data_IF_635906167181
#
_entry.id   IF_635906167181
#
_cell.length_a   1.000
_cell.length_b   1.000
_cell.length_c   1.000
_cell.angle_alpha   90.00
_cell.angle_beta   90.00
_cell.angle_gamma   90.00
#
_symmetry.space_group_name_H-M   'P 1'
#
loop_
_entity.id
_entity.type
_entity.pdbx_description
1 polymer ?
#
# COMPACT_ATOMS: atom_id res chain seq x y z
N UNK A 1 12.95 -35.46 1.68
CA UNK A 1 13.81 -34.55 2.30
C UNK A 1 13.07 -33.49 3.41
N UNK A 2 13.24 -34.01 4.45
CA UNK A 2 12.42 -32.96 5.99
C UNK A 2 13.55 -31.73 5.96
N UNK A 3 12.64 -30.78 5.95
CA UNK A 3 13.32 -29.09 5.74
C UNK A 3 13.96 -28.78 7.63
N UNK A 4 15.35 -28.04 7.64
CA UNK A 4 15.55 -27.77 9.02
C UNK A 4 14.24 -26.85 9.47
N UNK A 5 14.22 -26.66 10.80
CA UNK A 5 13.09 -25.55 10.47
C UNK A 5 13.74 -24.46 10.56
N UNK A 6 14.43 -23.82 10.23
CA UNK A 6 15.21 -22.51 9.87
C UNK A 6 14.55 -22.38 8.68
N UNK A 7 14.59 -23.67 7.71
CA UNK A 7 14.81 -23.51 6.59
C UNK A 7 13.12 -23.88 5.92
N UNK A 8 12.43 -23.97 6.82
CA UNK A 8 11.33 -23.95 6.97
C UNK A 8 10.28 -22.83 7.39
N UNK A 9 10.93 -22.49 8.07
CA UNK A 9 10.51 -20.73 8.49
C UNK A 9 10.59 -19.70 7.12
N UNK A 10 11.89 -19.92 6.18
CA UNK A 10 12.30 -19.01 5.61
C UNK A 10 11.31 -19.36 4.27
N UNK A 11 11.09 -20.60 3.78
CA UNK A 11 10.13 -21.10 2.96
C UNK A 11 8.91 -20.54 2.89
N UNK A 12 8.19 -20.74 4.47
CA UNK A 12 6.82 -20.04 4.94
C UNK A 12 7.29 -18.44 4.41
N UNK A 13 8.33 -17.66 4.88
CA UNK A 13 8.21 -16.29 4.74
C UNK A 13 8.15 -15.94 3.38
N UNK A 14 9.13 -16.90 2.44
CA UNK A 14 9.29 -16.49 0.75
C UNK A 14 7.64 -16.63 0.00
N UNK A 15 7.38 -17.33 0.59
CA UNK A 15 5.72 -18.13 0.14
C UNK A 15 4.46 -16.99 0.22
N UNK A 16 5.01 -16.53 1.82
CA UNK A 16 3.96 -15.33 2.21
C UNK A 16 4.30 -14.18 1.23
N UNK A 17 5.64 -13.80 0.94
CA UNK A 17 5.90 -12.62 -0.35
C UNK A 17 5.75 -12.74 -0.86
N UNK A 18 5.79 -13.50 -1.71
CA UNK A 18 5.48 -14.40 -3.13
C UNK A 18 3.99 -14.21 -3.65
N UNK A 19 3.53 -14.31 -2.61
CA UNK A 19 1.64 -14.30 -2.45
C UNK A 19 1.17 -12.62 -2.32
N UNK A 20 2.14 -12.16 -1.33
CA UNK A 20 1.87 -10.67 -1.21
C UNK A 20 2.30 -9.58 -2.22
N UNK A 21 3.51 -10.25 -3.08
CA UNK A 21 3.86 -9.47 -4.63
C UNK A 21 3.02 -9.32 -5.32
N UNK A 22 2.02 -10.63 -5.77
CA UNK A 22 1.07 -10.51 -6.32
C UNK A 22 -0.25 -10.19 -6.46
N UNK A 23 -0.60 -10.13 -5.25
CA UNK A 23 -1.50 -9.71 -4.69
C UNK A 23 -1.65 -8.25 -4.71
N UNK A 24 -0.72 -7.27 -4.08
CA UNK A 24 -0.01 -6.02 -4.29
C UNK A 24 -0.08 -5.08 -5.45
N UNK A 25 0.56 -6.53 -6.63
CA UNK A 25 0.86 -6.09 -7.82
C UNK A 25 -0.19 -4.98 -8.85
N UNK A 26 -1.18 -5.71 -8.75
CA UNK A 26 -2.78 -5.59 -9.19
C UNK A 26 -3.05 -3.72 -8.39
N UNK A 27 -2.70 -4.41 -7.18
CA UNK A 27 -3.71 -2.80 -6.37
C UNK A 27 -2.36 -1.90 -6.22
N UNK A 28 -1.36 -1.48 -6.31
CA UNK A 28 -0.83 -0.69 -6.20
C UNK A 28 -0.72 0.11 -7.81
N UNK A 29 -0.63 -0.79 -8.74
CA UNK A 29 -0.41 -0.37 -9.86
C UNK A 29 -2.32 0.34 -10.23
N UNK A 30 -2.87 -0.34 -9.77
CA UNK A 30 -4.62 -0.13 -9.74
C UNK A 30 -4.76 1.56 -9.41
N UNK A 31 -3.85 1.59 -8.13
CA UNK A 31 -4.43 2.77 -7.58
C UNK A 31 -3.92 3.91 -7.77
N UNK A 32 -3.08 3.84 -8.79
CA UNK A 32 -2.07 4.93 -9.89
C UNK A 32 -3.31 5.89 -11.03
N UNK A 33 -3.55 4.70 -11.60
CA UNK A 33 -4.29 4.37 -12.63
C UNK A 33 -6.01 5.37 -12.15
N UNK A 34 -6.34 4.58 -11.31
CA UNK A 34 -7.72 4.57 -10.58
C UNK A 34 -8.72 5.81 -10.93
N UNK A 35 -7.93 6.94 -10.88
CA UNK A 35 -8.17 8.36 -11.14
C UNK A 35 -8.62 8.68 -12.58
N UNK A 36 -7.25 8.12 -13.31
CA UNK A 36 -7.61 8.50 -14.44
C UNK A 36 -8.75 7.71 -15.49
N UNK A 37 -8.71 6.50 -14.89
CA UNK A 37 -9.62 5.62 -15.41
C UNK A 37 -11.37 6.01 -15.20
N UNK A 38 -11.68 6.21 -14.14
CA UNK A 38 -12.69 6.93 -13.44
C UNK A 38 -13.41 8.06 -14.16
N UNK A 39 -11.97 9.00 -14.46
CA UNK A 39 -12.93 10.01 -14.89
C UNK A 39 -12.99 9.93 -16.58
N UNK A 40 -12.02 9.14 -17.33
CA UNK A 40 -12.39 8.77 -18.22
C UNK A 40 -13.59 8.05 -18.47
N UNK A 41 -14.66 7.51 -18.13
CA UNK A 41 -15.90 6.87 -17.87
C UNK A 41 -16.37 7.65 -17.68
N UNK A 42 -16.71 8.64 -16.98
CA UNK A 42 -17.20 9.98 -16.32
C UNK A 42 -17.49 10.76 -17.49
N UNK A 43 -16.10 10.93 -18.74
CA UNK A 43 -16.65 11.97 -19.59
C UNK A 43 -17.33 10.92 -20.99
N UNK A 44 -17.35 10.04 -20.83
CA UNK A 44 -17.82 8.86 -21.32
C UNK A 44 -19.40 8.36 -21.25
N UNK A 45 -19.53 8.77 -19.79
CA UNK A 45 -20.92 8.50 -19.62
C UNK A 45 -21.19 8.89 -18.26
N UNK A 46 -21.49 10.03 -18.08
CA UNK A 46 -21.34 11.23 -16.66
C UNK A 46 -22.55 10.58 -15.66
N UNK A 47 -23.69 9.64 -16.24
CA UNK A 47 -24.92 9.49 -15.13
C UNK A 47 -24.38 8.14 -14.66
N UNK A 48 -23.28 7.09 -15.31
CA UNK A 48 -22.73 6.19 -14.79
C UNK A 48 -21.79 5.95 -13.47
N UNK A 49 -21.11 7.22 -13.57
CA UNK A 49 -19.94 7.44 -12.14
C UNK A 49 -20.02 8.61 -12.37
N UNK A 50 -19.79 9.27 -11.18
CA UNK A 50 -19.84 10.56 -10.59
C UNK A 50 -18.07 10.94 -10.76
N UNK A 51 -17.67 11.88 -11.70
CA UNK A 51 -15.77 12.13 -12.10
C UNK A 51 -15.04 12.76 -10.52
N UNK A 52 -15.88 12.68 -9.31
CA UNK A 52 -15.33 12.47 -8.11
C UNK A 52 -15.41 11.04 -7.17
N UNK A 53 -15.73 10.01 -8.10
CA UNK A 53 -15.63 8.66 -7.52
C UNK A 53 -14.66 8.35 -6.89
N UNK A 54 -13.42 8.65 -7.56
CA UNK A 54 -11.96 7.83 -7.30
C UNK A 54 -11.88 8.50 -5.47
N UNK A 55 -11.82 9.67 -5.22
CA UNK A 55 -11.44 10.51 -3.57
C UNK A 55 -12.61 9.69 -3.22
N UNK A 56 -14.18 9.55 -2.96
CA UNK A 56 -14.85 9.36 -2.31
C UNK A 56 -15.04 7.59 -2.27
N UNK A 57 -14.68 6.96 -3.25
CA UNK A 57 -14.43 5.31 -3.06
C UNK A 57 -12.68 4.72 -2.24
N UNK A 58 -11.97 6.02 -2.17
CA UNK A 58 -10.67 5.93 -1.09
C UNK A 58 -11.18 6.27 0.47
N UNK A 59 -11.69 7.14 0.10
CA UNK A 59 -12.31 7.82 1.84
C UNK A 59 -13.40 6.42 2.48
N UNK A 60 -14.23 5.93 1.32
CA UNK A 60 -14.94 4.55 2.21
C UNK A 60 -14.25 3.34 2.13
N UNK A 61 -13.40 2.88 1.82
CA UNK A 61 -12.33 2.43 1.40
C UNK A 61 -11.41 2.39 2.72
N UNK A 62 -10.62 3.24 3.19
CA UNK A 62 -10.45 3.76 4.59
C UNK A 62 -11.09 3.85 6.22
N UNK A 63 -12.32 4.16 5.85
CA UNK A 63 -13.35 4.44 7.14
C UNK A 63 -13.65 2.47 6.98
N UNK A 64 -13.98 1.83 5.87
CA UNK A 64 -14.28 0.19 5.75
C UNK A 64 -12.84 -0.47 6.25
N UNK A 65 -11.54 0.00 6.32
CA UNK A 65 -10.26 -0.48 6.97
C UNK A 65 -10.14 -0.69 8.45
N UNK A 66 -10.62 0.83 8.91
CA UNK A 66 -10.64 1.01 10.15
C UNK A 66 -11.62 0.78 11.12
N UNK A 67 -12.68 0.51 10.40
CA UNK A 67 -14.31 -0.21 10.99
C UNK A 67 -14.43 -1.71 11.36
N UNK A 68 -13.49 -2.25 10.20
CA UNK A 68 -13.50 -4.38 9.75
C UNK A 68 -12.01 -4.47 11.25
N UNK A 69 -11.52 -3.85 10.99
CA UNK A 69 -10.12 -3.73 12.13
C UNK A 69 -10.93 -4.28 13.19
N UNK A 70 -11.64 -3.70 13.51
CA UNK A 70 -12.05 -4.03 15.29
C UNK A 70 -12.78 -5.37 15.19
N UNK A 71 -12.38 -6.29 14.27
CA UNK A 71 -13.43 -7.48 14.17
C UNK A 71 -12.62 -8.25 13.45
N UNK A 72 -11.92 -8.00 12.56
CA UNK A 72 -10.98 -8.76 12.16
C UNK A 72 -9.77 -9.66 13.20
N UNK A 73 -9.47 -9.23 13.72
CA UNK A 73 -8.68 -10.31 14.88
C UNK A 73 -9.51 -10.96 15.40
N UNK A 74 -10.61 -10.71 15.91
CA UNK A 74 -11.60 -11.87 16.08
C UNK A 74 -11.68 -12.92 15.22
N UNK A 75 -11.37 -12.60 14.09
CA UNK A 75 -11.39 -14.57 13.21
C UNK A 75 -10.48 -14.73 13.63
N UNK A 76 -9.21 -14.24 13.36
CA UNK A 76 -7.89 -15.12 13.78
C UNK A 76 -8.20 -16.57 15.34
N UNK A 77 -9.51 -16.27 15.75
CA UNK A 77 -9.29 -17.50 16.98
C UNK A 77 -10.18 -18.38 16.14
N UNK A 78 -11.04 -18.51 15.05
CA UNK A 78 -11.61 -18.90 13.85
C UNK A 78 -11.12 -19.69 12.55
N UNK A 79 -10.52 -19.23 12.66
CA UNK A 79 -9.90 -19.29 11.13
C UNK A 79 -8.24 -19.03 11.09
N UNK A 80 -7.75 -20.40 10.46
CA UNK A 80 -6.06 -20.10 10.31
C UNK A 80 -5.51 -19.06 9.52
N UNK A 81 -4.26 -18.72 9.86
CA UNK A 81 -3.82 -17.43 9.18
C UNK A 81 -3.52 -17.32 7.41
N UNK A 82 -3.35 -18.96 7.02
CA UNK A 82 -3.74 -18.85 5.68
C UNK A 82 -5.14 -18.72 4.92
N UNK A 83 -6.03 -18.72 6.16
CA UNK A 83 -7.20 -19.43 4.86
C UNK A 83 -7.88 -17.58 5.08
N UNK A 84 -7.84 -16.78 6.43
CA UNK A 84 -7.93 -15.45 6.54
C UNK A 84 -6.96 -14.45 5.08
N UNK A 85 -5.70 -14.92 4.81
CA UNK A 85 -5.40 -14.48 3.66
C UNK A 85 -5.62 -14.72 2.36
N UNK A 86 -6.28 -16.04 1.91
CA UNK A 86 -7.12 -16.31 0.88
C UNK A 86 -8.52 -15.86 0.74
N UNK A 87 -9.38 -15.86 1.82
CA UNK A 87 -10.14 -14.67 1.87
C UNK A 87 -10.24 -13.42 1.48
N UNK A 88 -9.15 -12.71 2.38
CA UNK A 88 -8.67 -11.33 1.43
C UNK A 88 -8.32 -11.71 0.22
N UNK A 89 -7.70 -12.31 -0.10
CA UNK A 89 -6.88 -11.67 -1.78
C UNK A 89 -8.95 -12.59 -2.83
N UNK A 90 -8.92 -13.14 -2.16
CA UNK A 90 -10.92 -13.75 -2.71
C UNK A 90 -11.23 -11.86 -3.21
N UNK A 91 -11.38 -11.20 -1.96
CA UNK A 91 -11.71 -10.03 -2.27
C UNK A 91 -11.07 -9.10 -3.26
N UNK A 92 -10.02 -9.16 -3.17
CA UNK A 92 -9.04 -7.98 -4.15
C UNK A 92 -9.45 -8.91 -5.51
N UNK A 93 -9.41 -10.04 -5.81
CA UNK A 93 -10.01 -10.16 -7.10
C UNK A 93 -11.54 -10.13 -7.32
N UNK A 94 -12.32 -10.36 -6.98
CA UNK A 94 -13.93 -9.57 -6.58
C UNK A 94 -13.77 -8.01 -6.89
N UNK A 95 -12.95 -7.37 -6.08
CA UNK A 95 -12.76 -5.31 -6.86
C UNK A 95 -12.17 -5.47 -7.86
N UNK A 96 -11.26 -6.48 -8.99
CA UNK A 96 -10.64 -6.05 -10.24
C UNK A 96 -11.98 -6.44 -10.86
N UNK A 97 -12.97 -7.41 -10.79
CA UNK A 97 -13.85 -7.83 -11.57
C UNK A 97 -15.08 -6.95 -11.80
N UNK A 98 -15.49 -6.02 -10.94
CA UNK A 98 -15.99 -4.49 -11.17
C UNK A 98 -15.63 -3.63 -12.66
N UNK A 99 -14.21 -3.76 -12.07
CA UNK A 99 -13.75 -2.74 -13.54
C UNK A 99 -13.59 -2.97 -15.17
N UNK A 100 -14.27 -4.52 -15.24
CA UNK A 100 -14.73 -4.92 -16.67
C UNK A 100 -15.63 -4.09 -16.89
N UNK A 101 -17.16 -3.66 -16.01
CA UNK A 101 -18.16 -3.03 -16.07
C UNK A 101 -18.33 -1.77 -14.43
N UNK A 102 -17.65 -0.97 -15.02
CA UNK A 102 -18.19 0.03 -13.70
C UNK A 102 -19.28 0.46 -13.74
N UNK A 103 -19.99 -0.01 -12.50
CA UNK A 103 -20.62 1.04 -12.19
C UNK A 103 -21.22 1.58 -10.96
N UNK A 104 -21.27 2.62 -10.63
CA UNK A 104 -21.55 3.70 -9.50
C UNK A 104 -21.45 2.55 -7.90
N UNK A 105 -22.97 1.58 -7.88
CA UNK A 105 -23.35 0.88 -7.26
C UNK A 105 -22.21 -0.39 -6.52
N UNK A 106 -21.66 -1.11 -7.74
CA UNK A 106 -20.85 -1.90 -7.80
C UNK A 106 -19.14 -1.26 -7.31
N UNK A 107 -19.05 -0.18 -7.71
CA UNK A 107 -17.32 0.44 -7.51
C UNK A 107 -17.39 0.83 -5.75
N UNK A 108 -18.45 1.72 -5.24
CA UNK A 108 -18.35 1.73 -3.73
C UNK A 108 -18.85 0.67 -2.97
N UNK A 109 -19.73 -0.54 -3.33
CA UNK A 109 -19.65 -1.64 -2.35
C UNK A 109 -18.14 -2.40 -2.52
N UNK A 110 -17.75 -2.73 -3.82
CA UNK A 110 -16.19 -3.11 -3.79
C UNK A 110 -15.56 -2.03 -3.28
N UNK A 111 -15.49 -0.71 -2.94
CA UNK A 111 -14.32 -0.03 -1.87
C UNK A 111 -14.61 -0.89 -0.25
N UNK A 112 -15.73 -0.87 -0.11
CA UNK A 112 -16.41 -1.33 1.53
C UNK A 112 -15.54 -2.63 1.45
N UNK A 113 -15.99 -3.56 0.34
CA UNK A 113 -14.88 -4.88 0.70
C UNK A 113 -13.49 -4.91 0.57
N UNK A 114 -13.08 -4.24 -0.28
CA UNK A 114 -11.54 -3.84 -0.16
C UNK A 114 -10.88 -3.16 0.81
N UNK A 115 -11.56 -2.44 1.74
CA UNK A 115 -11.16 -2.09 3.40
C UNK A 115 -10.88 -2.94 4.21
N UNK A 116 -12.44 -3.89 4.18
CA UNK A 116 -12.50 -5.46 5.15
C UNK A 116 -11.21 -6.27 4.52
N UNK A 117 -10.99 -6.70 3.16
CA UNK A 117 -10.30 -7.27 2.56
C UNK A 117 -8.82 -6.92 2.91
N UNK A 118 -8.27 -5.31 2.83
CA UNK A 118 -7.07 -5.05 3.31
C UNK A 118 -6.98 -5.07 5.01
N UNK A 119 -7.92 -5.16 5.73
CA UNK A 119 -8.14 -5.23 6.97
C UNK A 119 -7.83 -7.34 7.48
N UNK A 120 -8.29 -8.02 6.86
CA UNK A 120 -8.21 -9.29 6.46
C UNK A 120 -6.41 -9.65 6.65
N UNK A 121 -5.82 -9.14 5.25
CA UNK A 121 -4.63 -9.41 4.86
C UNK A 121 -3.36 -9.40 5.79
N UNK A 122 -3.99 -7.64 6.29
CA UNK A 122 -3.03 -7.31 7.34
C UNK A 122 -3.06 -8.24 8.64
N UNK A 123 -4.17 -8.89 9.63
CA UNK A 123 -3.95 -9.53 10.34
C UNK A 123 -3.63 -10.99 10.10
N UNK A 124 -4.08 -11.45 8.84
CA UNK A 124 -3.70 -12.57 8.33
C UNK A 124 -1.91 -12.81 8.07
N UNK A 125 -1.77 -11.35 7.65
CA UNK A 125 -0.08 -11.81 7.64
C UNK A 125 0.93 -11.07 8.80
N UNK A 126 0.63 -10.65 10.07
CA UNK A 126 0.72 -10.62 11.23
C UNK A 126 0.65 -11.57 12.10
N UNK A 127 -0.73 -12.85 12.11
CA UNK A 127 -0.72 -14.00 12.48
C UNK A 127 0.52 -14.99 11.67
N UNK A 128 0.19 -15.32 10.26
CA UNK A 128 1.10 -16.20 9.66
C UNK A 128 2.39 -15.52 9.93
N UNK A 129 3.41 -14.94 9.97
CA UNK A 129 4.64 -14.55 10.49
C UNK A 129 4.72 -15.12 11.87
N UNK A 130 3.78 -15.14 13.16
CA UNK A 130 4.14 -15.41 13.99
C UNK A 130 4.02 -16.26 14.93
N UNK A 131 3.00 -17.36 13.70
CA UNK A 131 3.20 -18.90 13.25
C UNK A 131 4.45 -19.25 12.98
N UNK A 132 4.90 -18.41 12.04
CA UNK A 132 6.36 -18.85 11.78
C UNK A 132 7.69 -18.20 11.82
N UNK A 133 7.76 -17.70 12.98
CA UNK A 133 8.58 -17.11 13.49
C UNK A 133 9.11 -16.80 14.72
N UNK A 134 10.15 -17.23 15.28
CA UNK A 134 10.65 -17.43 17.07
C UNK A 134 10.88 -15.97 17.29
N UNK A 135 10.73 -15.24 18.78
CA UNK A 135 10.93 -13.69 18.84
C UNK A 135 12.52 -13.46 18.57
N UNK A 136 13.60 -14.04 18.43
CA UNK A 136 15.19 -14.12 17.36
C UNK A 136 14.99 -13.72 15.61
N UNK A 137 13.80 -14.60 15.54
CA UNK A 137 14.33 -14.51 14.12
C UNK A 137 12.78 -13.67 13.39
N UNK A 138 11.77 -13.09 14.35
CA UNK A 138 10.61 -12.17 13.36
C UNK A 138 11.03 -10.77 12.76
N UNK A 139 11.88 -10.19 13.63
CA UNK A 139 12.41 -8.88 12.63
C UNK A 139 12.91 -9.23 11.46
N UNK A 140 13.80 -10.44 11.34
CA UNK A 140 14.73 -10.67 10.22
C UNK A 140 13.48 -11.44 9.05
N UNK A 141 12.63 -12.19 9.79
CA UNK A 141 11.54 -12.59 8.60
C UNK A 141 10.58 -11.46 8.17
N UNK A 142 10.23 -10.85 9.16
CA UNK A 142 9.08 -9.67 9.02
C UNK A 142 10.05 -8.66 7.86
N UNK A 143 11.18 -8.24 7.60
CA UNK A 143 12.50 -7.57 6.70
C UNK A 143 12.32 -8.66 5.11
N UNK A 144 12.22 -9.69 5.09
CA UNK A 144 12.32 -10.86 4.44
C UNK A 144 10.68 -10.62 3.13
N UNK A 145 9.42 -11.10 4.62
CA UNK A 145 8.24 -10.28 3.91
C UNK A 145 8.52 -9.12 3.09
N UNK A 146 8.74 -7.97 3.79
CA UNK A 146 8.21 -7.13 3.36
C UNK A 146 8.86 -6.67 1.68
N UNK A 147 10.45 -7.06 1.83
CA UNK A 147 11.11 -6.72 1.11
C UNK A 147 10.50 -7.21 -0.44
N UNK A 148 10.45 -9.07 -0.21
CA UNK A 148 9.59 -9.36 -1.75
C UNK A 148 8.40 -9.26 -1.82
N UNK A 149 7.53 -8.83 -0.67
CA UNK A 149 5.97 -8.47 -1.20
C UNK A 149 5.34 -6.92 -1.76
N UNK A 150 6.51 -6.05 -1.09
CA UNK A 150 6.50 -4.66 -0.93
C UNK A 150 7.29 -4.18 -3.03
N UNK A 151 7.73 -5.45 -3.52
CA UNK A 151 8.48 -5.81 -4.57
C UNK A 151 6.98 -5.32 -5.91
N UNK A 152 6.29 -5.72 -5.18
CA UNK A 152 5.02 -5.57 -5.96
C UNK A 152 5.27 -3.94 -6.50
N UNK A 153 5.13 -3.09 -5.84
CA UNK A 153 5.70 -1.17 -6.61
C UNK A 153 6.69 -0.90 -7.64
N UNK A 154 8.02 -2.32 -7.45
CA UNK A 154 8.84 -2.04 -8.25
C UNK A 154 8.23 -2.66 -9.39
N UNK A 155 7.98 -3.50 -9.61
CA UNK A 155 6.84 -4.62 -10.47
C UNK A 155 5.85 -4.22 -11.20
N UNK A 156 5.19 -3.19 -10.34
CA UNK A 156 3.81 -2.76 -10.93
C UNK A 156 4.50 -1.60 -11.41
N UNK A 157 5.23 -0.23 -11.43
CA UNK A 157 6.07 0.88 -11.67
C UNK A 157 7.27 0.33 -12.75
N UNK A 158 7.75 -0.86 -13.10
CA UNK A 158 7.89 -1.43 -14.64
C UNK A 158 7.06 -1.77 -15.22
N UNK A 159 5.67 -2.02 -15.19
CA UNK A 159 4.62 -2.45 -15.68
C UNK A 159 4.16 -1.34 -16.01
N UNK A 160 3.52 -0.42 -15.48
CA UNK A 160 3.06 0.87 -15.87
C UNK A 160 3.83 1.76 -16.94
N UNK A 161 5.45 1.70 -17.08
CA UNK A 161 6.45 2.54 -17.98
C UNK A 161 6.00 1.47 -19.27
N UNK A 162 6.36 0.22 -19.31
CA UNK A 162 5.64 -0.67 -20.07
C UNK A 162 4.09 -0.20 -21.27
N UNK A 163 3.31 -0.27 -20.09
CA UNK A 163 2.27 0.32 -20.64
C UNK A 163 2.28 1.48 -21.65
N UNK A 164 2.67 2.45 -20.56
CA UNK A 164 2.84 4.35 -20.95
C UNK A 164 3.86 4.04 -22.08
N UNK A 165 4.82 3.37 -23.03
CA UNK A 165 5.52 2.95 -23.85
C UNK A 165 4.62 2.48 -25.25
N UNK A 166 4.10 1.42 -24.77
CA UNK A 166 3.15 0.38 -25.89
C UNK A 166 1.91 1.80 -26.19
N UNK A 167 1.07 2.36 -25.68
CA UNK A 167 0.28 3.23 -25.80
C UNK A 167 0.58 4.68 -25.10
N UNK A 168 1.19 5.36 -26.07
CA UNK A 168 1.58 6.76 -26.17
C UNK A 168 0.35 7.73 -26.07
N UNK A 169 0.44 8.49 -25.07
CA UNK A 169 -1.44 9.36 -25.44
C UNK A 169 -0.72 10.17 -26.66
N UNK A 170 -2.00 10.63 -27.35
CA UNK A 170 -2.06 11.56 -28.26
C UNK A 170 -1.66 12.96 -27.73
N UNK A 171 -0.92 14.05 -27.85
CA UNK A 171 -0.68 15.08 -27.64
C UNK A 171 -2.43 15.95 -28.17
N UNK A 172 -2.85 15.73 -26.87
CA UNK A 172 -4.25 16.93 -26.88
C UNK A 172 -4.34 18.38 -26.88
N UNK A 173 -4.58 18.55 -28.13
CA UNK A 173 -4.23 20.62 -27.46
C UNK A 173 -5.21 21.05 -26.34
N UNK A 174 -5.26 20.41 -25.70
CA UNK A 174 -5.70 20.89 -23.93
C UNK A 174 -4.53 19.89 -23.04
N UNK A 175 -4.24 21.01 -22.29
CA UNK A 175 -3.16 20.38 -21.05
C UNK A 175 -4.37 19.70 -20.17
N UNK A 176 -4.66 18.41 -19.92
CA UNK A 176 -5.57 17.67 -19.30
C UNK A 176 -4.35 17.08 -18.32
N UNK A 177 -5.15 17.52 -17.00
CA UNK A 177 -4.30 16.96 -16.23
C UNK A 177 -4.57 15.50 -15.67
N UNK A 178 -5.57 14.93 -16.13
CA UNK A 178 -5.93 13.46 -16.00
C UNK A 178 -5.76 12.73 -17.04
N UNK A 179 -5.45 11.48 -17.58
CA UNK A 179 -4.99 10.98 -18.54
C UNK A 179 -5.88 10.55 -19.13
N UNK A 180 -6.49 10.92 -20.26
CA UNK A 180 -8.08 10.67 -20.90
C UNK A 180 -7.83 9.30 -21.68
N UNK A 181 -8.09 8.36 -21.10
CA UNK A 181 -8.03 6.86 -22.16
C UNK A 181 -8.78 7.24 -23.22
N UNK A 182 -9.50 8.02 -23.92
CA UNK A 182 -10.02 8.31 -24.82
C UNK A 182 -9.90 9.65 -25.71
N UNK A 183 -9.92 9.22 -27.03
CA UNK A 183 -9.80 10.65 -28.02
C UNK A 183 -11.14 10.33 -29.71
N UNK A 184 -12.05 10.90 -29.37
CA UNK A 184 -13.11 10.87 -30.87
C UNK A 184 -13.16 9.80 -31.85
N UNK A 185 -12.26 8.78 -31.94
CA UNK A 185 -12.44 7.73 -33.15
C UNK A 185 -12.77 6.41 -32.55
N UNK A 186 -14.15 5.94 -33.00
CA UNK A 186 -14.45 4.85 -32.42
C UNK A 186 -13.61 3.49 -32.38
N UNK A 187 -12.86 3.41 -33.12
CA UNK A 187 -12.01 1.95 -33.16
C UNK A 187 -10.96 2.72 -31.77
N UNK A 188 -9.90 3.73 -31.33
CA UNK A 188 -9.67 4.01 -30.07
C UNK A 188 -10.44 4.07 -29.13
N UNK A 189 -11.48 4.33 -29.11
CA UNK A 189 -12.70 3.73 -28.12
C UNK A 189 -12.78 2.46 -27.62
N UNK A 190 -12.62 1.54 -28.95
CA UNK A 190 -13.14 -0.03 -28.46
C UNK A 190 -11.64 -0.35 -28.21
N UNK A 191 -10.77 0.16 -28.61
CA UNK A 191 -9.15 0.02 -28.05
C UNK A 191 -8.65 0.32 -26.85
N UNK A 192 -9.58 1.61 -26.14
CA UNK A 192 -9.28 1.69 -24.83
C UNK A 192 -10.25 0.78 -24.13
N UNK A 193 -11.25 0.71 -24.25
CA UNK A 193 -11.79 -0.70 -23.63
C UNK A 193 -11.50 -1.84 -23.19
N UNK A 194 -11.17 -2.46 -24.87
CA UNK A 194 -10.43 -3.94 -24.46
C UNK A 194 -9.11 -3.68 -23.56
N UNK A 195 -8.49 -2.41 -23.92
CA UNK A 195 -6.95 -2.27 -23.11
C UNK A 195 -7.36 -2.55 -21.87
N UNK A 196 -8.53 -1.89 -21.06
CA UNK A 196 -9.02 -1.83 -19.61
C UNK A 196 -9.08 -3.02 -19.10
N UNK A 197 -10.21 -3.79 -20.20
CA UNK A 197 -10.19 -4.99 -19.69
C UNK A 197 -9.29 -5.88 -19.37
N UNK A 198 -8.05 -6.04 -20.71
CA UNK A 198 -6.79 -6.46 -20.69
C UNK A 198 -5.82 -6.44 -19.33
N UNK A 199 -6.09 -4.92 -19.15
CA UNK A 199 -5.33 -4.51 -17.85
C UNK A 199 -6.04 -4.81 -16.63
N UNK A 200 -7.26 -4.77 -15.70
CA UNK A 200 -7.87 -5.57 -15.11
C UNK A 200 -8.12 -6.90 -15.07
N UNK A 201 -8.14 -7.63 -16.25
CA UNK A 201 -8.05 -9.27 -16.35
C UNK A 201 -7.26 -9.45 -16.15
N UNK A 202 -5.62 -9.00 -16.56
CA UNK A 202 -4.13 -9.44 -16.09
C UNK A 202 -4.21 -8.97 -14.45
N UNK A 203 -4.45 -8.21 -13.54
CA UNK A 203 -4.54 -7.88 -11.93
C UNK A 203 -5.28 -8.91 -11.32
N UNK A 204 -6.78 -9.12 -12.10
CA UNK A 204 -7.72 -10.71 -11.77
C UNK A 204 -6.71 -11.82 -11.94
N UNK A 205 -5.78 -12.14 -12.93
CA UNK A 205 -5.28 -13.11 -12.57
C UNK A 205 -4.10 -13.61 -12.40
N UNK A 206 -3.55 -11.98 -11.75
CA UNK A 206 -2.71 -12.22 -10.56
C UNK A 206 -2.96 -12.22 -9.52
N UNK A 207 -3.68 -11.69 -9.09
CA UNK A 207 -4.84 -11.99 -7.59
C UNK A 207 -5.13 -13.75 -7.79
N UNK A 208 -5.57 -14.36 -8.58
CA UNK A 208 -5.82 -15.83 -8.47
C UNK A 208 -4.33 -16.50 -8.35
N UNK A 209 -3.47 -16.07 -9.14
CA UNK A 209 -2.08 -16.91 -8.53
C UNK A 209 -1.49 -16.76 -7.20
N UNK A 210 -2.33 -15.66 -6.62
CA UNK A 210 -1.46 -14.97 -5.01
C UNK A 210 -2.82 -15.88 -4.11
N UNK A 211 -4.11 -16.38 -4.66
CA UNK A 211 -5.05 -17.16 -3.94
C UNK A 211 -4.37 -18.35 -4.03
N UNK A 212 -3.72 -19.03 -5.06
CA UNK A 212 -3.06 -20.38 -5.16
C UNK A 212 -1.86 -20.15 -4.33
N UNK A 213 -0.90 -19.57 -4.19
CA UNK A 213 0.20 -19.24 -3.26
C UNK A 213 -0.06 -19.32 -1.74
N UNK A 214 -1.03 -18.60 -1.57
CA UNK A 214 -1.99 -18.77 -0.55
C UNK A 214 -2.48 -19.98 0.58
N UNK A 215 -3.28 -20.59 -0.67
CA UNK A 215 -3.95 -22.01 -0.41
C UNK A 215 -2.99 -22.87 0.22
N UNK A 216 -1.27 -23.11 -0.56
CA UNK A 216 -0.16 -23.98 -0.45
C UNK A 216 0.19 -23.43 0.43
N UNK A 217 0.20 -21.85 1.32
CA UNK A 217 1.18 -21.91 2.34
C UNK A 217 1.14 -22.74 3.55
N UNK A 218 2.32 -23.13 4.14
CA UNK A 218 2.89 -24.18 4.79
C UNK A 218 2.01 -23.77 5.92
N UNK A 219 2.13 -25.35 7.18
CA UNK A 219 1.45 -24.69 7.68
C UNK A 219 1.65 -25.36 9.77
N UNK A 220 3.43 -26.03 9.29
CA UNK A 220 3.76 -26.30 10.14
C UNK A 220 4.84 -25.29 11.45
N UNK A 221 4.47 -25.46 12.19
CA UNK A 221 5.39 -24.69 13.11
C UNK A 221 6.21 -25.03 13.70
N UNK A 222 7.30 -24.08 14.11
CA UNK A 222 8.78 -25.05 14.98
C UNK A 222 8.56 -23.58 16.16
N UNK A 223 9.16 -24.02 17.24
CA UNK A 223 8.89 -23.22 18.07
C UNK A 223 8.48 -21.55 18.35
N UNK A 224 6.92 -21.68 17.56
CA UNK A 224 7.14 -20.23 16.78
C UNK A 224 6.34 -19.32 18.46
N UNK A 225 6.42 -18.00 17.70
CA UNK A 225 5.82 -16.98 18.83
C UNK A 225 4.12 -17.00 19.50
N UNK A 226 3.54 -17.63 17.88
CA UNK A 226 1.66 -18.62 18.57
C UNK A 226 2.09 -19.33 19.11
N UNK A 227 2.73 -20.59 18.87
CA UNK A 227 2.65 -21.93 19.57
C UNK A 227 2.92 -21.98 21.09
N UNK A 228 4.02 -20.57 21.90
CA UNK A 228 3.85 -20.77 22.93
C UNK A 228 3.12 -19.40 23.67
N UNK A 229 1.76 -19.67 22.95
CA UNK A 229 0.26 -19.12 23.51
C UNK A 229 -0.59 -19.83 23.37
N UNK A 230 -1.35 -20.05 24.68
CA UNK A 230 -2.55 -20.82 24.74
C UNK A 230 -3.72 -20.71 23.62
N UNK A 231 -4.27 -21.36 22.90
CA UNK A 231 -5.17 -21.08 22.12
C UNK A 231 -6.54 -21.12 22.71
N UNK A 232 -7.33 -19.67 23.13
CA UNK A 232 -8.33 -19.45 24.11
C UNK A 232 -9.34 -19.23 22.80
N UNK A 233 -10.47 -19.48 22.46
CA UNK A 233 -11.73 -18.96 21.46
C UNK A 233 -12.49 -18.24 22.81
N UNK A 234 -11.97 -16.77 23.25
CA UNK A 234 -12.74 -15.61 24.05
C UNK A 234 -14.02 -15.62 23.27
N UNK A 235 -15.22 -15.84 24.42
CA UNK A 235 -16.20 -15.31 23.59
C UNK A 235 -16.48 -13.59 23.16
N UNK A 236 -17.26 -13.01 21.82
CA UNK A 236 -17.20 -12.12 21.29
C UNK A 236 -17.14 -11.09 22.07
N UNK A 237 -17.49 -10.70 23.39
CA UNK A 237 -18.00 -9.95 24.52
C UNK A 237 -16.29 -9.84 25.06
N UNK A 238 -15.88 -11.05 25.13
CA UNK A 238 -14.54 -10.73 25.80
C UNK A 238 -13.41 -10.32 25.42
N UNK A 239 -13.26 -10.51 23.90
CA UNK A 239 -12.88 -10.05 22.89
C UNK A 239 -12.86 -8.27 23.03
N UNK A 240 -13.99 -7.52 22.76
CA UNK A 240 -14.10 -6.45 23.21
C UNK A 240 -13.43 -6.10 24.24
N UNK A 241 -13.59 -6.60 25.67
CA UNK A 241 -12.91 -6.36 26.69
C UNK A 241 -11.34 -6.60 26.53
N UNK A 242 -10.94 -7.22 26.06
CA UNK A 242 -9.78 -7.47 25.84
C UNK A 242 -9.21 -6.60 24.98
N UNK A 243 -9.82 -6.14 23.95
CA UNK A 243 -9.41 -5.10 22.90
C UNK A 243 -9.34 -3.65 23.84
N UNK A 244 -10.33 -3.51 24.45
CA UNK A 244 -10.58 -2.56 25.39
C UNK A 244 -9.65 -2.10 26.12
N UNK A 245 -8.99 -3.29 27.11
CA UNK A 245 -7.77 -3.90 27.84
C UNK A 245 -6.56 -3.27 27.37
N UNK A 246 -6.78 -3.58 26.02
CA UNK A 246 -5.30 -3.35 25.52
C UNK A 246 -5.41 -1.94 24.98
N UNK A 247 -6.43 -1.08 24.74
CA UNK A 247 -6.05 0.13 24.16
C UNK A 247 -5.74 1.04 25.26
N UNK A 248 -5.87 0.69 26.56
CA UNK A 248 -5.49 1.87 27.70
C UNK A 248 -4.31 1.34 28.40
N UNK A 249 -3.71 0.31 27.30
CA UNK A 249 -1.84 -0.30 28.40
C UNK A 249 -1.20 0.76 28.03
N UNK A 250 -0.20 1.28 28.85
CA UNK A 250 0.34 2.38 28.92
C UNK A 250 1.63 2.48 27.85
N UNK A 251 2.28 0.80 27.22
CA UNK A 251 2.64 0.97 26.22
C UNK A 251 2.08 0.94 25.25
N UNK A 252 0.80 0.59 24.62
CA UNK A 252 -0.31 0.60 23.69
C UNK A 252 -0.66 2.45 23.48
N UNK A 253 -1.03 3.16 24.16
CA UNK A 253 -0.99 4.52 24.58
C UNK A 253 -0.06 5.22 24.24
N UNK A 254 1.49 4.75 24.17
CA UNK A 254 2.76 5.57 23.50
C UNK A 254 3.11 5.37 22.05
N UNK A 255 2.53 3.84 21.72
CA UNK A 255 2.63 3.56 20.24
C UNK A 255 1.55 4.23 19.57
N UNK A 256 0.37 4.72 19.92
CA UNK A 256 -0.36 5.48 18.96
C UNK A 256 0.16 6.27 18.41
N UNK A 257 1.16 7.04 18.76
CA UNK A 257 1.87 8.38 17.98
C UNK A 257 2.71 7.48 17.27
N UNK A 258 3.46 6.43 17.23
CA UNK A 258 4.09 6.03 16.29
C UNK A 258 2.81 5.50 15.13
N UNK A 259 1.88 4.61 15.40
CA UNK A 259 0.86 4.21 14.62
C UNK A 259 -0.08 5.57 14.04
N UNK A 260 0.04 6.71 14.48
CA UNK A 260 -0.52 8.21 13.77
C UNK A 260 0.20 8.18 12.50
N UNK A 261 1.42 8.60 13.13
CA UNK A 261 2.89 8.92 12.21
C UNK A 261 3.13 7.46 11.10
N UNK A 262 2.65 6.45 11.14
CA UNK A 262 2.65 5.54 9.95
C UNK A 262 1.43 5.73 9.18
N UNK A 263 0.47 6.46 9.34
CA UNK A 263 -0.92 6.37 8.50
C UNK A 263 -0.74 7.70 8.32
N UNK A 264 -0.16 8.71 8.36
CA UNK A 264 0.07 9.86 7.96
C UNK A 264 1.16 9.85 7.09
N UNK A 265 2.47 8.63 7.28
CA UNK A 265 3.38 8.85 6.47
C UNK A 265 2.42 7.88 4.85
N UNK A 266 2.24 7.09 4.79
CA UNK A 266 1.39 6.22 3.93
C UNK A 266 0.49 6.93 3.06
N UNK A 267 0.21 7.68 3.62
CA UNK A 267 -1.13 8.71 2.88
C UNK A 267 -0.52 9.61 2.38
N UNK A 268 0.77 10.14 2.51
CA UNK A 268 1.66 11.01 2.16
C UNK A 268 1.95 10.57 0.97
N UNK A 269 2.50 9.14 0.94
CA UNK A 269 3.53 8.90 -0.60
C UNK A 269 2.26 7.77 -1.12
N UNK A 270 1.38 7.76 -0.64
CA UNK A 270 0.42 6.45 -1.88
C UNK A 270 -0.57 7.37 -2.30
N UNK A 271 -0.65 8.79 -1.47
CA UNK A 271 -1.92 9.78 -2.12
C UNK A 271 -1.31 10.77 -1.97
N UNK A 272 -0.55 11.72 -1.23
CA UNK A 272 -0.20 13.22 -1.48
C UNK A 272 0.72 13.76 -2.83
N UNK A 273 1.80 12.71 -2.39
CA UNK A 273 2.68 13.30 -3.50
C UNK A 273 2.64 12.60 -4.76
N UNK A 274 1.94 11.63 -5.37
CA UNK A 274 1.59 10.86 -6.80
C UNK A 274 0.86 11.99 -7.08
N UNK A 275 -0.25 12.45 -6.48
CA UNK A 275 -1.10 13.64 -6.83
C UNK A 275 -0.36 14.91 -7.00
N UNK A 276 0.52 15.47 -6.39
CA UNK A 276 1.11 16.54 -6.65
C UNK A 276 2.14 16.45 -7.75
N UNK A 277 2.20 15.32 -8.53
CA UNK A 277 2.80 15.16 -9.48
C UNK A 277 2.53 15.06 -10.75
N UNK A 278 1.13 15.03 -10.61
CA UNK A 278 0.30 14.59 -11.55
C UNK A 278 -0.85 16.36 -11.67
N UNK A 279 -0.41 17.06 -10.59
CA UNK A 279 -0.88 18.64 -10.78
C UNK A 279 0.04 19.65 -10.29
N UNK A 280 1.03 19.15 -10.95
CA UNK A 280 2.24 20.00 -10.83
C UNK A 280 1.86 20.41 -13.02
N UNK A 281 1.55 21.53 -13.48
CA UNK A 281 1.74 21.32 -15.24
C UNK A 281 2.88 21.66 -15.62
N UNK A 282 4.07 21.83 -15.28
CA UNK A 282 5.81 21.00 -15.69
C UNK A 282 5.93 19.97 -15.59
N UNK A 283 5.23 19.12 -14.85
CA UNK A 283 5.56 17.94 -14.43
C UNK A 283 4.13 16.86 -15.20
N UNK A 284 2.80 17.43 -15.14
CA UNK A 284 1.79 16.66 -15.91
C UNK A 284 2.24 16.31 -16.94
N UNK A 285 3.12 16.84 -18.14
CA UNK A 285 3.61 16.71 -19.65
C UNK A 285 4.54 15.01 -19.24
N UNK A 286 5.13 15.16 -17.94
CA UNK A 286 5.84 13.91 -17.88
C UNK A 286 5.19 12.71 -17.60
N UNK A 287 4.48 11.80 -18.51
CA UNK A 287 3.51 10.63 -18.61
C UNK A 287 4.49 9.25 -17.36
N UNK A 288 5.92 9.51 -17.33
CA UNK A 288 6.42 8.34 -16.62
C UNK A 288 6.77 8.58 -15.09
N UNK A 289 6.62 9.81 -14.79
CA UNK A 289 6.97 10.09 -13.82
C UNK A 289 6.33 9.72 -12.07
N UNK A 290 5.10 9.18 -12.64
CA UNK A 290 4.85 8.58 -11.53
C UNK A 290 4.77 6.90 -11.55
N UNK A 291 5.24 6.46 -13.01
CA UNK A 291 5.50 4.91 -12.87
C UNK A 291 7.31 4.90 -12.56
N UNK A 292 7.82 5.94 -12.54
CA UNK A 292 9.33 6.13 -12.09
C UNK A 292 9.79 6.08 -10.27
N UNK A 293 8.42 7.05 -9.83
CA UNK A 293 8.36 7.29 -8.72
C UNK A 293 8.07 5.87 -8.18
N UNK A 294 6.83 4.86 -8.51
CA UNK A 294 7.13 3.47 -7.69
C UNK A 294 8.11 2.84 -7.85
N UNK A 295 8.42 2.69 -8.87
CA UNK A 295 9.92 1.94 -9.20
C UNK A 295 10.19 2.05 -8.27
N UNK A 296 11.44 3.32 -7.77
CA UNK A 296 11.71 4.04 -6.46
C UNK A 296 11.64 3.91 -5.51
N UNK A 297 10.14 3.72 -5.08
CA UNK A 297 9.81 3.26 -4.10
C UNK A 297 10.21 1.64 -3.73
N UNK A 298 9.70 1.10 -4.55
CA UNK A 298 9.76 -0.27 -4.84
C UNK A 298 11.17 -0.76 -4.74
N UNK A 299 11.91 -0.51 -5.38
CA UNK A 299 13.28 0.05 -4.95
C UNK A 299 13.77 0.08 -3.91
N UNK A 300 13.39 0.48 -3.21
CA UNK A 300 14.07 1.35 -1.77
C UNK A 300 13.47 -0.19 -0.91
N UNK A 301 12.54 -0.47 -0.88
CA UNK A 301 12.37 -1.83 -0.21
C UNK A 301 12.65 -2.83 -0.13
N UNK A 302 13.20 -3.24 -1.81
CA UNK A 302 14.03 -4.65 -2.29
C UNK A 302 15.34 -4.38 -2.01
N UNK A 303 16.06 -3.07 -2.05
CA UNK A 303 16.91 -3.32 -1.38
C UNK A 303 17.24 -2.69 0.10
N UNK A 304 16.17 -2.41 0.63
CA UNK A 304 16.14 -2.53 2.18
C UNK A 304 16.45 -3.89 2.70
N UNK A 305 15.49 -4.69 2.61
CA UNK A 305 15.32 -6.21 2.60
C UNK A 305 16.78 -7.02 2.47
N UNK A 306 17.17 -6.46 1.04
CA UNK A 306 18.90 -6.94 0.34
C UNK A 306 20.08 -6.67 1.44
N UNK A 307 20.03 -5.46 1.67
CA UNK A 307 21.06 -4.90 1.98
C UNK A 307 21.12 -4.69 3.46
N UNK A 308 20.32 -3.47 4.34
CA UNK A 308 19.69 -2.57 5.09
C UNK A 308 19.70 -3.41 6.42
N UNK A 309 18.55 -4.64 5.95
CA UNK A 309 18.11 -5.83 7.36
C UNK A 309 19.35 -6.62 7.46
N UNK A 310 20.28 -7.15 6.13
CA UNK A 310 21.58 -7.71 6.62
C UNK A 310 22.38 -6.79 8.19
N UNK A 311 22.43 -5.69 7.48
CA UNK A 311 23.31 -4.78 8.40
C UNK A 311 22.94 -4.55 9.64
N UNK A 312 21.30 -4.38 9.85
CA UNK A 312 20.97 -4.24 11.18
C UNK A 312 21.42 -5.34 11.76
N UNK A 313 21.08 -6.54 11.47
CA UNK A 313 20.77 -7.62 11.85
C UNK A 313 22.46 -8.00 12.51
N UNK A 314 23.70 -7.50 11.83
CA UNK A 314 25.07 -7.19 12.91
C UNK A 314 24.94 -6.10 14.01
N UNK A 315 23.98 -5.86 13.92
CA UNK A 315 23.69 -4.57 15.43
C UNK A 315 23.25 -4.65 16.45
N UNK A 316 23.56 -6.23 16.59
CA UNK A 316 23.06 -7.08 17.91
C UNK A 316 21.92 -6.42 18.87
N UNK A 317 22.17 -5.82 19.74
CA UNK A 317 21.40 -5.23 20.61
C UNK A 317 20.96 -3.66 20.24
N UNK A 318 20.89 -3.19 19.65
CA UNK A 318 20.91 -1.86 18.63
C UNK A 318 20.25 -1.55 17.54
N UNK A 319 19.81 -2.68 17.30
CA UNK A 319 18.77 -3.68 16.01
C UNK A 319 17.58 -1.98 16.02
N UNK A 320 16.54 -1.97 16.96
CA UNK A 320 15.46 -1.32 16.69
C UNK A 320 16.22 0.40 16.80
N UNK A 321 16.59 0.52 17.82
CA UNK A 321 17.75 2.20 17.61
C UNK A 321 17.90 2.22 16.01
N UNK A 322 18.92 1.34 15.69
CA UNK A 322 19.83 1.88 14.27
C UNK A 322 18.32 1.73 13.44
N UNK A 323 17.17 0.98 13.65
CA UNK A 323 16.25 0.90 12.70
C UNK A 323 15.10 2.24 12.38
N UNK A 324 15.20 2.64 13.54
CA UNK A 324 14.39 4.16 13.86
C UNK A 324 15.15 5.33 13.61
N UNK A 325 15.84 5.14 13.36
CA UNK A 325 16.88 6.60 13.21
C UNK A 325 16.88 6.58 11.50
N UNK A 326 17.23 5.46 11.33
CA UNK A 326 17.53 5.36 10.10
C UNK A 326 16.37 5.79 9.04
N UNK A 327 14.84 4.98 9.43
CA UNK A 327 13.66 5.82 9.50
C UNK A 327 13.43 7.32 9.64
N UNK A 328 13.96 7.68 10.90
CA UNK A 328 13.64 9.66 10.72
C UNK A 328 14.38 10.27 10.11
N UNK A 329 15.90 9.79 9.69
CA UNK A 329 17.08 10.76 8.92
C UNK A 329 16.12 10.80 6.92
N UNK A 330 15.37 9.25 7.16
CA UNK A 330 14.70 9.28 5.51
C UNK A 330 13.75 10.23 5.82
N UNK A 331 12.76 9.89 6.62
CA UNK A 331 11.37 10.87 6.69
C UNK A 331 11.69 11.88 6.95
N UNK A 332 12.77 12.56 7.59
CA UNK A 332 13.48 14.27 7.91
C UNK A 332 13.51 14.72 6.31
N UNK A 333 14.74 14.12 5.61
CA UNK A 333 15.26 14.43 4.29
C UNK A 333 13.95 14.22 3.23
N UNK A 334 13.29 13.41 3.24
CA UNK A 334 11.99 13.37 2.46
C UNK A 334 11.11 14.72 2.43
N UNK A 335 10.65 14.88 3.94
CA UNK A 335 10.15 16.00 3.67
C UNK A 335 10.38 17.70 3.96
N UNK A 336 12.01 17.35 3.70
CA UNK A 336 12.78 18.75 3.66
C UNK A 336 12.52 18.42 1.69
N UNK A 337 12.97 18.11 1.12
CA UNK A 337 12.60 17.69 -0.28
C UNK A 337 11.59 17.95 -0.81
N UNK A 338 10.44 17.38 0.06
CA UNK A 338 8.65 17.58 -0.51
C UNK A 338 8.37 19.36 -0.17
N UNK A 339 8.96 19.99 0.68
CA UNK A 339 8.41 21.16 0.82
C UNK A 339 9.20 22.11 -0.22
N UNK A 340 10.40 22.02 -0.61
CA UNK A 340 11.47 22.48 -1.48
C UNK A 340 11.06 22.35 -2.61
N UNK A 341 10.44 21.32 -3.61
CA UNK A 341 10.24 20.62 -4.89
C UNK A 341 8.49 20.83 -5.24
N UNK A 342 8.01 20.43 -4.12
CA UNK A 342 6.43 20.54 -4.71
C UNK A 342 5.83 21.85 -4.36
N UNK A 343 4.97 22.39 -5.33
CA UNK A 343 4.50 23.76 -5.32
C UNK A 343 3.58 23.69 -3.93
N UNK A 344 2.36 24.98 -3.50
CA UNK A 344 1.89 24.50 -2.37
C UNK A 344 0.43 24.20 -2.95
N UNK A 345 0.40 24.64 -3.70
CA UNK A 345 -1.40 24.87 -4.38
C UNK A 345 -1.44 23.19 -5.26
N UNK A 346 -0.38 22.93 -5.44
CA UNK A 346 -0.01 21.17 -6.13
C UNK A 346 -0.84 20.18 -5.28
N UNK A 347 -0.82 20.43 -3.90
CA UNK A 347 -1.46 19.48 -2.85
C UNK A 347 -3.10 19.73 -2.79
N UNK A 348 -3.88 20.53 -3.35
CA UNK A 348 -4.73 20.82 -3.41
C UNK A 348 -5.50 20.93 -4.57
N UNK A 349 -4.84 21.77 -5.27
CA UNK A 349 -5.77 21.71 -7.31
C UNK A 349 -4.04 21.89 -8.35
N UNK A 350 -4.44 22.03 -9.52
CA UNK A 350 -4.00 21.71 -10.56
C UNK A 350 -2.88 22.87 -10.36
N UNK A 351 -1.89 23.09 -10.74
CA UNK A 351 -1.29 25.00 -10.89
C UNK A 351 -0.10 24.49 -11.64
N UNK A 352 0.04 25.97 -12.23
CA UNK A 352 1.62 26.27 -12.78
C UNK A 352 2.19 27.02 -12.17
N UNK A 353 1.97 27.23 -10.39
CA UNK A 353 2.89 27.35 -9.98
C UNK A 353 4.40 27.10 -9.30
N UNK A 354 5.65 28.01 -9.66
CA UNK A 354 6.76 27.05 -9.62
C UNK A 354 6.82 26.46 -7.87
N UNK A 355 7.79 25.73 -7.99
CA UNK A 355 8.27 25.41 -6.71
C UNK A 355 9.44 26.08 -6.27
N UNK A 356 9.84 26.22 -5.06
CA UNK A 356 10.87 27.31 -4.77
C UNK A 356 12.44 26.66 -4.84
N UNK A 357 12.92 25.36 -5.14
CA UNK A 357 13.65 25.15 -6.20
C UNK A 357 13.50 25.13 -7.73
N UNK A 358 12.77 25.13 -8.43
CA UNK A 358 12.73 25.32 -9.71
C UNK A 358 12.27 26.85 -10.16
N UNK A 359 13.51 27.41 -10.70
CA UNK A 359 13.29 28.41 -11.46
C UNK A 359 13.11 28.58 -12.99
N UNK A 360 12.88 29.33 -13.60
CA UNK A 360 12.69 28.47 -15.31
C UNK A 360 13.61 28.57 -15.82
N UNK A 361 14.15 27.28 -16.15
CA UNK A 361 14.95 26.35 -17.61
C UNK A 361 14.40 25.26 -17.88
N UNK A 362 13.52 25.27 -18.36
CA UNK A 362 12.51 23.85 -18.88
C UNK A 362 12.97 22.89 -19.62
N UNK A 363 14.13 22.69 -20.12
CA UNK A 363 14.97 21.45 -20.06
C UNK A 363 16.01 20.34 -19.09
N UNK A 364 16.97 21.55 -18.38
CA UNK A 364 17.40 20.87 -17.38
C UNK A 364 16.73 20.98 -15.86
N UNK A 365 15.11 21.95 -15.85
CA UNK A 365 14.14 21.02 -15.17
C UNK A 365 13.23 19.75 -14.75
N UNK A 366 13.04 19.29 -16.48
CA UNK A 366 12.76 18.47 -16.57
C UNK A 366 13.17 16.68 -16.06
N UNK A 367 14.94 16.64 -15.89
CA UNK A 367 15.63 15.80 -15.64
C UNK A 367 15.81 15.90 -14.44
N UNK A 368 16.07 17.06 -14.01
CA UNK A 368 16.18 17.64 -12.41
C UNK A 368 15.18 16.79 -11.23
N UNK A 369 13.80 17.42 -11.87
CA UNK A 369 12.26 17.02 -11.39
C UNK A 369 12.44 15.47 -11.20
N UNK A 370 12.57 14.60 -13.08
CA UNK A 370 12.31 13.28 -13.01
C UNK A 370 13.63 13.03 -11.55
N UNK A 371 14.86 13.17 -11.73
CA UNK A 371 15.51 12.42 -10.58
C UNK A 371 15.13 12.76 -8.51
N UNK A 372 14.71 14.08 -8.76
CA UNK A 372 13.73 14.41 -7.43
C UNK A 372 12.89 13.70 -7.13
N UNK A 373 12.13 13.29 -7.74
CA UNK A 373 11.04 11.91 -7.65
C UNK A 373 11.37 10.99 -7.42
N UNK A 374 12.64 10.42 -8.23
CA UNK A 374 12.83 8.86 -7.80
C UNK A 374 13.70 9.20 -6.53
N UNK A 375 14.60 10.15 -6.05
CA UNK A 375 14.75 10.49 -4.75
C UNK A 375 14.10 10.18 -3.53
N UNK A 376 13.07 11.38 -3.81
CA UNK A 376 12.00 11.11 -2.81
C UNK A 376 11.12 9.69 -2.91
N UNK A 377 10.62 8.95 -4.09
CA UNK A 377 10.48 7.56 -4.29
C UNK A 377 11.26 6.68 -3.10
N UNK A 378 12.83 6.96 -3.41
CA UNK A 378 13.15 6.03 -2.83
C UNK A 378 13.46 6.38 -1.24
N UNK A 379 13.38 7.63 -0.41
CA UNK A 379 13.95 7.96 0.49
C UNK A 379 12.52 7.56 1.08
N UNK A 380 11.28 7.69 0.90
CA UNK A 380 9.99 7.04 0.98
C UNK A 380 9.61 5.70 0.99
N UNK A 381 9.97 4.88 0.67
CA UNK A 381 10.32 3.59 0.52
C UNK A 381 10.94 3.16 1.56
N UNK A 382 12.19 3.11 1.71
CA UNK A 382 13.19 3.01 2.87
C UNK A 382 12.40 3.71 4.22
N UNK A 383 12.16 4.52 4.50
CA UNK A 383 11.23 4.97 5.24
C UNK A 383 9.86 3.96 5.61
N UNK A 384 8.88 3.85 5.05
CA UNK A 384 7.99 2.95 5.03
C UNK A 384 8.77 1.49 5.24
N UNK A 385 9.48 0.77 4.99
CA UNK A 385 10.42 -0.49 4.77
C UNK A 385 11.12 -0.34 6.37
N UNK A 386 11.62 0.22 6.83
CA UNK A 386 12.01 0.39 8.35
C UNK A 386 10.69 0.81 9.16
N UNK A 387 10.15 1.49 8.79
CA UNK A 387 9.02 1.41 10.13
C UNK A 387 8.23 0.36 10.18
N UNK A 388 7.86 -0.23 9.10
CA UNK A 388 6.90 -1.68 8.48
C UNK A 388 7.49 -3.15 9.34
N UNK A 389 8.67 -2.79 9.09
CA UNK A 389 9.67 -4.05 9.94
C UNK A 389 9.89 -3.82 11.53
N UNK A 390 9.96 -2.61 11.94
CA UNK A 390 10.09 -2.21 13.37
C UNK A 390 8.51 -2.47 14.16
N UNK A 391 7.35 -2.16 13.25
CA UNK A 391 6.31 -2.12 13.78
C UNK A 391 6.23 -3.69 13.44
N UNK A 392 6.19 -4.12 13.13
CA UNK A 392 6.29 -6.19 13.34
C UNK A 392 6.94 -6.70 14.62
N UNK A 393 8.12 -6.45 15.06
CA UNK A 393 8.91 -6.18 16.23
C UNK A 393 8.00 -5.98 17.24
N UNK A 394 7.13 -4.89 17.05
CA UNK A 394 6.83 -3.87 18.65
C UNK A 394 5.40 -4.89 18.66
N UNK A 395 4.46 -4.97 17.52
CA UNK A 395 3.03 -5.59 17.77
C UNK A 395 3.61 -6.96 18.45
N UNK A 396 4.68 -7.43 18.67
CA UNK A 396 4.91 -8.70 19.20
C UNK A 396 5.49 -9.04 20.66
N UNK A 397 6.21 -7.76 20.84
CA UNK A 397 6.44 -7.55 22.10
C UNK A 397 6.18 -6.51 23.36
N UNK A 398 5.18 -5.39 21.92
CA UNK A 398 4.49 -4.40 23.64
C UNK A 398 3.66 -5.19 24.68
N UNK A 399 2.79 -5.95 23.95
CA UNK A 399 1.28 -6.24 25.18
C UNK A 399 1.30 -7.89 24.48
N UNK A 400 2.35 -8.91 25.05
CA UNK A 400 2.40 -10.46 24.55
C UNK A 400 1.56 -11.08 25.04
N UNK A 401 0.35 -10.84 26.03
CA UNK A 401 -0.41 -11.39 26.17
C UNK A 401 -1.89 -11.10 25.23
N UNK A 402 -2.14 -9.87 24.40
CA UNK A 402 -3.07 -9.41 24.17
C UNK A 402 -2.75 -9.21 22.52
N UNK A 403 -1.74 -9.78 21.74
CA UNK A 403 -0.59 -10.07 20.75
C UNK A 403 -1.61 -9.94 19.37
N UNK A 404 -2.89 -10.52 19.34
CA UNK A 404 -4.08 -10.43 17.84
C UNK A 404 -4.61 -8.71 18.29
N UNK A 405 -4.64 -8.85 19.74
CA UNK A 405 -5.55 -7.42 19.89
C UNK A 405 -4.31 -6.25 19.61
N UNK A 406 -3.78 -6.12 20.04
CA UNK A 406 -2.15 -5.09 19.48
C UNK A 406 -2.20 -5.38 17.51
N UNK A 407 -2.02 -6.13 17.26
CA UNK A 407 -2.35 -5.84 15.92
C UNK A 407 -3.47 -5.08 14.98
N UNK A 408 -4.39 -5.90 15.93
CA UNK A 408 -5.45 -4.91 15.23
C UNK A 408 -5.54 -3.38 15.57
N UNK A 409 -5.80 -3.28 16.60
CA UNK A 409 -5.14 -1.82 17.44
C UNK A 409 -4.52 -1.11 16.54
N UNK A 410 -3.26 -1.39 16.15
CA UNK A 410 -1.93 -0.70 15.28
C UNK A 410 -2.64 -0.23 13.82
N UNK A 411 -3.51 -0.77 13.03
CA UNK A 411 -4.61 -0.26 12.12
C UNK A 411 -5.60 0.37 12.16
N UNK A 412 -6.27 0.36 13.83
CA UNK A 412 -7.60 1.66 13.66
C UNK A 412 -6.92 2.45 14.08
N UNK A 413 -5.66 2.75 15.08
CA UNK A 413 -4.83 3.87 15.35
C UNK A 413 -4.11 4.30 13.53
N UNK A 414 -3.33 3.91 13.02
CA UNK A 414 -3.39 4.49 11.33
C UNK A 414 -4.76 5.04 11.02
N UNK A 415 -4.87 6.25 11.44
CA UNK A 415 -5.51 7.16 10.60
C UNK A 415 -5.58 7.66 9.35
N UNK A 416 -5.62 7.03 7.91
CA UNK A 416 -5.09 7.68 6.54
C UNK A 416 -5.83 8.76 6.99
N UNK A 417 -5.12 9.46 6.00
CA UNK A 417 -5.84 10.54 5.28
C UNK A 417 -5.97 10.77 4.02
N UNK A 418 -6.73 11.04 3.32
CA UNK A 418 -6.54 11.80 1.77
C UNK A 418 -7.16 12.79 1.31
N UNK A 419 -6.24 13.93 1.31
CA UNK A 419 -7.42 14.91 0.53
C UNK A 419 -7.85 14.92 -0.72
N UNK A 420 -9.44 15.37 -0.07
CA UNK A 420 -10.42 15.79 -0.75
C UNK A 420 -9.94 17.20 -1.15
N UNK A 421 -9.46 17.57 -2.40
CA UNK A 421 -9.05 18.66 -2.53
C UNK A 421 -9.89 20.01 -3.09
N UNK A 422 -11.19 19.12 -3.23
CA UNK A 422 -12.20 20.21 -3.58
C UNK A 422 -13.64 20.43 -3.13
N UNK A 423 -13.76 19.79 -2.12
CA UNK A 423 -15.13 20.07 -1.17
C UNK A 423 -14.99 21.43 -0.61
N UNK A 424 -14.12 22.38 -0.90
CA UNK A 424 -13.92 23.91 -0.70
C UNK A 424 -14.69 24.83 -2.04
N UNK A 425 -14.85 24.17 -2.88
CA UNK A 425 -15.38 24.43 -4.47
C UNK A 425 -16.42 24.34 -4.39
N UNK A 426 -17.48 23.43 -4.33
CA UNK A 426 -18.87 23.66 -4.17
C UNK A 426 -19.59 25.07 -3.51
N UNK A 427 -18.84 25.79 -3.20
CA UNK A 427 -18.97 26.92 -2.92
C UNK A 427 -18.83 28.41 -3.48
N UNK A 428 -18.35 28.59 -4.01
CA UNK A 428 -18.33 29.44 -5.12
C UNK A 428 -18.57 29.38 -6.70
#
# INVERSE_FOLDING_TARGET
>A
MQLSPRRHELLSVYMLGLGTLFMYLGYHTQSFICESVIHSVHHKDPHRISGFAGYYGQAIHYTAFAVSSLFTASLQHYLASKWILVLSTIFFGVYHLGFFYINSFYFYGSQIMMGIACSLYNNGEGAYLAEHSSRRTVESNSGIETAVGHSSMLVGGIALLIVFNIFPAEATETPSYYRSFSENHIQVAIMGYTLLQAIYGTFFGLTLVSVVIFALLPTKQYDSIASNSPRIIPSFRNQFKALAKTSIHPNMILLTFTFIHMGLLVSLFLGIYPTTLSFTASLSQDVFIVALYSVFVGMAEFSGGLFIRPLIKRCHSYKLIVTIALHVIAVATALALFQLSVPERATIEPTHGAALWFTPRPVLSALACRTLACVFGYLVGLADFTLTMARAVICQKAVPQYRMEVFSLTRIHMVRFHQDPLARWQKK
#
